data_IF_148676178642
#
_entry.id   IF_148676178642
#
_cell.length_a   1.000
_cell.length_b   1.000
_cell.length_c   1.000
_cell.angle_alpha   90.00
_cell.angle_beta   90.00
_cell.angle_gamma   90.00
#
_symmetry.space_group_name_H-M   'P 1'
#
loop_
_entity.id
_entity.type
_entity.pdbx_description
1 polymer ?
#
# COMPACT_ATOMS: atom_id res chain seq x y z
N UNK A 1 0.06 -89.44 -1.26
CA UNK A 1 -1.70 -89.07 -1.66
C UNK A 1 -1.86 -88.03 -1.45
N UNK A 2 -1.46 -86.51 -2.28
CA UNK A 2 -2.48 -85.96 -3.10
C UNK A 2 -3.45 -85.69 -2.31
N UNK A 3 -3.46 -83.95 -2.79
CA UNK A 3 -3.51 -82.78 -3.92
C UNK A 3 -4.11 -81.22 -2.94
N UNK A 4 -3.45 -80.37 -3.24
CA UNK A 4 -2.97 -79.78 -4.51
C UNK A 4 -3.83 -78.90 -4.86
N UNK A 5 -3.37 -77.12 -4.12
CA UNK A 5 -3.95 -76.16 -4.92
C UNK A 5 -2.96 -74.85 -5.19
N UNK A 6 -2.15 -75.31 -6.11
CA UNK A 6 -1.15 -74.23 -6.41
C UNK A 6 -1.48 -72.75 -7.12
N UNK A 7 -0.97 -71.52 -6.77
CA UNK A 7 -0.80 -70.54 -7.76
C UNK A 7 -0.40 -70.19 -9.14
N UNK A 8 -1.00 -69.52 -10.07
CA UNK A 8 -0.41 -69.72 -11.63
C UNK A 8 0.20 -68.74 -11.78
N UNK A 9 1.46 -68.59 -11.74
CA UNK A 9 2.37 -67.62 -13.01
C UNK A 9 1.74 -66.58 -13.68
N UNK A 10 1.52 -65.50 -13.70
CA UNK A 10 1.62 -64.52 -14.81
C UNK A 10 2.21 -65.30 -16.12
N UNK A 11 1.13 -64.95 -17.27
CA UNK A 11 1.30 -64.93 -18.63
C UNK A 11 0.79 -64.22 -19.13
N UNK A 12 1.31 -63.27 -20.57
CA UNK A 12 0.96 -62.60 -21.26
C UNK A 12 0.31 -62.80 -22.28
N UNK A 13 -1.05 -62.27 -22.67
CA UNK A 13 -1.69 -61.91 -23.75
C UNK A 13 -2.80 -61.48 -23.25
N UNK A 14 -3.12 -60.51 -23.30
CA UNK A 14 -4.53 -59.95 -23.47
C UNK A 14 -3.96 -58.11 -23.34
N UNK A 15 -3.49 -57.67 -24.79
CA UNK A 15 -3.06 -56.23 -25.30
C UNK A 15 -4.45 -55.82 -26.26
N UNK A 16 -4.40 -54.53 -25.85
CA UNK A 16 -5.82 -54.41 -26.68
C UNK A 16 -7.28 -54.68 -26.76
N UNK A 17 -8.05 -53.75 -25.60
CA UNK A 17 -8.86 -52.99 -25.86
C UNK A 17 -9.48 -52.14 -24.81
N UNK A 18 -9.36 -50.76 -25.47
CA UNK A 18 -10.26 -49.54 -25.28
C UNK A 18 -10.19 -48.68 -24.37
N UNK A 19 -9.21 -47.88 -24.41
CA UNK A 19 -9.14 -46.81 -23.43
C UNK A 19 -10.89 -45.76 -24.12
N UNK A 20 -11.52 -45.49 -23.45
CA UNK A 20 -12.56 -44.36 -23.98
C UNK A 20 -13.05 -43.78 -23.04
N UNK A 21 -12.13 -42.97 -21.70
CA UNK A 21 -12.65 -42.19 -21.01
C UNK A 21 -12.20 -40.70 -21.84
N UNK A 22 -10.98 -40.52 -22.28
CA UNK A 22 -10.56 -39.02 -22.23
C UNK A 22 -10.64 -38.48 -23.91
N UNK A 23 -11.99 -38.95 -24.41
CA UNK A 23 -12.96 -37.99 -25.82
C UNK A 23 -13.85 -37.55 -25.15
N UNK A 24 -14.36 -37.67 -23.83
CA UNK A 24 -15.67 -36.88 -23.51
C UNK A 24 -15.17 -35.59 -23.08
N UNK A 25 -13.69 -35.69 -22.18
CA UNK A 25 -13.22 -34.34 -21.34
C UNK A 25 -13.05 -33.35 -22.45
N UNK A 26 -12.34 -33.77 -23.74
CA UNK A 26 -11.58 -33.08 -24.50
C UNK A 26 -12.76 -32.82 -25.58
N UNK A 27 -13.67 -33.31 -26.00
CA UNK A 27 -14.91 -32.28 -26.42
C UNK A 27 -15.71 -31.61 -25.62
N UNK A 28 -15.50 -31.38 -24.62
CA UNK A 28 -15.80 -30.41 -23.87
C UNK A 28 -14.98 -29.18 -24.35
N UNK A 29 -13.53 -29.36 -24.03
CA UNK A 29 -12.79 -28.35 -24.55
C UNK A 29 -12.96 -28.39 -25.74
N UNK A 30 -13.33 -28.41 -27.02
CA UNK A 30 -13.22 -28.16 -28.47
C UNK A 30 -14.33 -27.71 -28.64
N UNK A 31 -15.49 -27.35 -27.93
CA UNK A 31 -16.71 -26.76 -28.89
C UNK A 31 -16.65 -25.34 -28.02
N UNK A 32 -15.63 -24.55 -26.99
CA UNK A 32 -15.83 -23.29 -27.13
C UNK A 32 -14.75 -22.59 -28.43
N UNK A 33 -15.29 -22.33 -29.30
CA UNK A 33 -15.24 -21.46 -30.30
C UNK A 33 -14.13 -20.42 -29.51
N UNK A 34 -13.16 -19.95 -29.61
CA UNK A 34 -12.22 -19.42 -29.90
C UNK A 34 -12.75 -18.26 -30.33
N UNK A 35 -13.09 -16.96 -29.69
CA UNK A 35 -13.44 -15.70 -29.31
C UNK A 35 -12.06 -15.92 -29.27
N UNK A 36 -11.50 -14.87 -29.74
CA UNK A 36 -10.93 -13.80 -29.44
C UNK A 36 -11.28 -12.88 -27.92
N UNK A 37 -10.99 -13.26 -26.98
CA UNK A 37 -11.17 -12.46 -26.21
C UNK A 37 -9.80 -11.12 -26.35
N UNK A 38 -10.38 -10.64 -27.19
CA UNK A 38 -9.84 -9.47 -27.43
C UNK A 38 -9.54 -8.51 -26.84
N UNK A 39 -8.45 -7.36 -27.21
CA UNK A 39 -8.19 -6.38 -26.60
C UNK A 39 -9.37 -5.54 -25.65
N UNK A 40 -10.38 -5.59 -26.42
CA UNK A 40 -11.53 -4.81 -26.09
C UNK A 40 -12.38 -5.39 -24.41
N UNK A 41 -11.81 -6.85 -24.32
CA UNK A 41 -12.54 -7.44 -22.69
C UNK A 41 -11.13 -6.49 -21.69
N UNK A 42 -10.07 -6.72 -21.82
CA UNK A 42 -8.96 -6.24 -21.29
C UNK A 42 -8.95 -4.43 -20.80
N UNK A 43 -9.21 -4.35 -22.07
CA UNK A 43 -9.46 -2.22 -22.44
C UNK A 43 -10.84 -2.29 -21.44
N UNK A 44 -11.95 -2.86 -21.36
CA UNK A 44 -13.10 -2.26 -20.94
C UNK A 44 -13.21 -3.35 -19.62
N UNK A 45 -12.57 -4.07 -18.89
CA UNK A 45 -11.35 -4.28 -17.68
C UNK A 45 -10.86 -3.27 -16.97
N UNK A 46 -9.96 -2.53 -17.53
CA UNK A 46 -9.05 -1.39 -17.53
C UNK A 46 -10.25 -0.30 -17.13
N UNK A 47 -10.93 -0.04 -17.79
CA UNK A 47 -11.57 1.05 -17.66
C UNK A 47 -13.07 0.89 -16.64
N UNK A 48 -13.63 -0.37 -16.51
CA UNK A 48 -13.92 -0.52 -15.55
C UNK A 48 -13.41 -0.32 -14.08
N UNK A 49 -12.30 -0.69 -13.88
CA UNK A 49 -11.26 -0.35 -12.66
C UNK A 49 -11.18 0.83 -12.08
N UNK A 50 -11.01 1.91 -13.62
CA UNK A 50 -10.54 3.52 -13.59
C UNK A 50 -11.56 4.04 -12.99
N UNK A 51 -12.74 3.48 -13.46
CA UNK A 51 -14.21 4.52 -13.25
C UNK A 51 -14.41 3.93 -11.34
N UNK A 52 -14.02 2.96 -11.35
CA UNK A 52 -14.45 2.35 -9.67
C UNK A 52 -13.23 3.35 -8.68
N UNK A 53 -12.37 3.24 -9.30
CA UNK A 53 -10.98 4.06 -8.64
C UNK A 53 -11.57 5.26 -8.72
N UNK A 54 -11.80 6.01 -9.68
CA UNK A 54 -12.15 7.42 -10.08
C UNK A 54 -13.27 7.89 -8.97
N UNK A 55 -13.83 6.96 -8.65
CA UNK A 55 -15.38 7.40 -8.05
C UNK A 55 -15.07 6.97 -6.69
N UNK A 56 -14.51 5.86 -6.07
CA UNK A 56 -13.77 5.89 -4.66
C UNK A 56 -12.87 7.43 -4.31
N UNK A 57 -11.84 7.57 -5.22
CA UNK A 57 -11.11 8.57 -4.74
C UNK A 57 -12.02 9.98 -5.25
N UNK A 58 -13.20 10.14 -5.95
CA UNK A 58 -13.82 11.76 -5.60
C UNK A 58 -14.80 11.47 -4.59
N UNK A 59 -15.12 10.37 -3.93
CA UNK A 59 -16.44 10.45 -2.74
C UNK A 59 -15.29 10.65 -1.69
N UNK A 60 -14.03 10.01 -1.34
CA UNK A 60 -13.28 10.67 -0.23
C UNK A 60 -12.79 12.23 -0.27
N UNK A 61 -12.41 12.35 -1.71
CA UNK A 61 -11.77 13.95 -1.83
C UNK A 61 -12.93 15.19 -1.25
N UNK A 62 -14.29 14.83 -2.22
CA UNK A 62 -15.41 15.41 -1.90
C UNK A 62 -16.10 16.03 -0.41
N UNK A 63 -15.30 15.26 0.72
CA UNK A 63 -15.35 15.39 1.93
C UNK A 63 -14.72 16.50 2.43
N UNK A 64 -13.92 16.86 2.16
CA UNK A 64 -13.14 18.02 2.61
C UNK A 64 -12.22 19.11 1.38
N UNK A 65 -12.43 19.21 0.49
CA UNK A 65 -12.19 19.54 -0.26
C UNK A 65 -12.90 20.17 -1.43
N UNK A 66 -13.80 21.40 -1.77
CA UNK A 66 -15.21 21.67 -2.96
C UNK A 66 -14.19 21.94 -4.36
N UNK A 67 -13.28 21.90 -4.01
CA UNK A 67 -12.48 22.88 -5.65
C UNK A 67 -11.92 21.18 -6.22
N UNK A 68 -12.40 19.78 -5.84
CA UNK A 68 -11.55 18.85 -6.16
C UNK A 68 -11.88 18.37 -7.71
N UNK A 69 -11.27 18.19 -8.77
CA UNK A 69 -11.37 17.69 -10.22
C UNK A 69 -12.56 17.58 -10.93
N UNK A 70 -12.74 17.39 -11.70
CA UNK A 70 -14.13 16.81 -11.95
C UNK A 70 -14.05 15.11 -12.20
N UNK A 71 -15.40 13.94 -12.15
CA UNK A 71 -14.54 12.77 -12.44
C UNK A 71 -14.22 12.55 -13.90
N UNK A 72 -14.51 13.01 -14.54
CA UNK A 72 -13.95 12.74 -15.99
C UNK A 72 -12.30 13.67 -16.22
N UNK A 73 -11.78 14.41 -15.18
CA UNK A 73 -10.82 14.61 -15.14
C UNK A 73 -10.18 13.65 -14.25
N UNK A 74 -10.48 13.51 -12.67
CA UNK A 74 -9.95 12.20 -12.24
C UNK A 74 -9.91 11.01 -13.32
N UNK A 75 -10.56 10.34 -13.72
CA UNK A 75 -9.88 9.67 -15.05
C UNK A 75 -9.17 9.44 -15.85
N UNK A 76 -9.10 11.15 -16.27
CA UNK A 76 -7.96 11.06 -17.41
C UNK A 76 -6.71 10.90 -16.75
N UNK A 77 -6.34 11.62 -15.18
CA UNK A 77 -5.28 11.54 -14.45
C UNK A 77 -5.20 10.35 -14.32
N UNK A 78 -5.85 9.35 -14.00
CA UNK A 78 -6.21 7.70 -13.45
C UNK A 78 -5.34 7.04 -14.47
N UNK A 79 -5.71 7.29 -16.25
CA UNK A 79 -5.74 6.52 -17.06
C UNK A 79 -3.92 7.55 -17.16
N UNK A 80 -3.34 8.35 -17.29
CA UNK A 80 -2.29 8.94 -17.06
C UNK A 80 -1.04 8.15 -16.26
N UNK A 81 -1.38 8.48 -14.94
CA UNK A 81 -0.53 7.24 -14.21
C UNK A 81 -0.39 5.70 -14.33
N UNK A 82 -1.50 4.85 -14.39
CA UNK A 82 -1.67 3.82 -14.67
C UNK A 82 -0.83 3.75 -16.30
N UNK A 83 -1.31 4.75 -17.43
CA UNK A 83 -0.24 4.59 -18.84
C UNK A 83 1.37 4.37 -18.22
N UNK A 84 1.39 5.58 -17.60
CA UNK A 84 3.44 5.50 -16.96
C UNK A 84 3.56 4.27 -16.01
N UNK A 85 2.70 3.17 -15.83
CA UNK A 85 2.99 2.25 -14.49
C UNK A 85 3.34 2.99 -12.95
N UNK A 86 2.84 3.91 -12.95
CA UNK A 86 2.98 4.68 -11.82
C UNK A 86 2.08 4.53 -10.89
N UNK A 87 2.19 3.91 -9.51
CA UNK A 87 0.63 4.33 -8.60
C UNK A 87 0.24 5.23 -8.54
N UNK A 88 -1.13 5.53 -7.91
CA UNK A 88 -1.66 6.84 -7.54
C UNK A 88 -1.41 7.45 -6.23
N UNK A 89 -1.62 8.69 -6.14
CA UNK A 89 -1.35 9.20 -5.13
C UNK A 89 -2.14 9.16 -4.19
N UNK A 90 -1.78 9.21 -2.63
CA UNK A 90 -3.05 8.81 -1.88
C UNK A 90 -3.84 9.84 -1.66
N UNK A 91 -3.62 10.84 -1.27
CA UNK A 91 -4.27 12.40 -1.08
C UNK A 91 -4.66 13.34 -2.83
N UNK A 92 -6.03 13.25 -2.37
CA UNK A 92 -6.79 13.92 -3.88
C UNK A 92 -6.25 15.16 -4.66
N UNK A 93 -6.17 15.99 -3.38
CA UNK A 93 -5.02 17.03 -3.71
C UNK A 93 -4.00 17.07 -4.75
N UNK A 94 -3.03 15.75 -5.23
CA UNK A 94 -2.20 15.65 -5.53
C UNK A 94 -2.78 15.56 -7.40
N UNK A 95 -4.07 14.81 -7.47
CA UNK A 95 -5.07 14.63 -8.61
C UNK A 95 -5.53 15.46 -9.50
N UNK A 96 -4.94 16.38 -9.94
CA UNK A 96 -5.50 17.99 -10.42
C UNK A 96 -4.22 18.02 -11.92
N UNK A 97 -5.39 18.50 -12.87
CA UNK A 97 -4.87 19.08 -13.77
C UNK A 97 -3.27 20.08 -13.78
N UNK A 98 -3.59 20.90 -13.08
CA UNK A 98 -2.54 21.72 -12.50
C UNK A 98 -1.28 21.45 -11.76
N UNK A 99 0.09 21.71 -11.92
CA UNK A 99 0.87 21.00 -11.12
C UNK A 99 1.11 21.47 -9.79
N UNK A 100 1.25 20.99 -8.81
CA UNK A 100 1.62 21.81 -7.69
C UNK A 100 3.02 22.38 -7.44
N UNK A 101 2.13 23.55 -6.90
CA UNK A 101 3.49 24.86 -6.60
C UNK A 101 3.88 24.52 -5.02
N UNK A 102 4.93 25.10 -4.45
CA UNK A 102 5.52 25.16 -2.70
C UNK A 102 4.40 25.77 -1.85
N UNK A 103 3.85 26.96 -2.60
CA UNK A 103 2.72 27.21 -1.60
C UNK A 103 1.92 26.26 -1.49
N UNK A 104 1.07 25.87 -2.57
CA UNK A 104 -0.27 24.92 -2.50
C UNK A 104 0.21 23.37 -1.21
N UNK A 105 1.53 22.89 -1.87
CA UNK A 105 1.96 22.35 -0.74
C UNK A 105 1.75 22.49 0.98
N UNK A 106 2.41 23.74 0.95
CA UNK A 106 2.44 24.47 2.39
C UNK A 106 0.89 24.73 3.19
N UNK A 107 -0.07 24.81 2.01
CA UNK A 107 -0.88 25.30 2.32
C UNK A 107 -1.93 23.84 3.07
N UNK A 108 -1.93 22.53 2.35
CA UNK A 108 -2.38 21.23 2.66
C UNK A 108 -2.23 21.28 4.07
N UNK A 109 -3.54 21.19 4.84
CA UNK A 109 -3.67 20.81 6.06
C UNK A 109 -3.29 19.73 6.51
N UNK A 110 -2.26 19.23 7.69
CA UNK A 110 -2.09 18.39 7.86
C UNK A 110 -2.64 17.93 8.92
N UNK A 111 -3.44 19.09 10.01
CA UNK A 111 -3.73 18.93 11.00
C UNK A 111 -2.61 18.32 12.10
N UNK A 112 -2.15 19.42 12.87
CA UNK A 112 -0.64 19.07 13.80
C UNK A 112 -1.45 18.82 14.95
N UNK A 113 -2.01 16.96 15.04
CA UNK A 113 -2.38 16.58 16.48
C UNK A 113 -1.73 15.18 16.85
N UNK A 114 -1.82 14.84 18.09
CA UNK A 114 -1.06 13.91 18.68
C UNK A 114 -2.37 13.34 19.61
N UNK A 115 -2.65 11.78 19.03
CA UNK A 115 -3.71 11.62 19.52
C UNK A 115 -3.19 10.90 20.86
N UNK A 116 -3.81 11.36 21.90
CA UNK A 116 -3.58 10.74 23.45
C UNK A 116 -3.62 9.11 23.80
N UNK A 117 -3.13 8.11 23.90
CA UNK A 117 -3.64 6.74 24.39
C UNK A 117 -4.62 7.10 25.49
N UNK A 118 -5.99 6.40 25.38
CA UNK A 118 -6.63 5.77 26.35
C UNK A 118 -6.98 5.02 26.85
N UNK A 119 -6.88 3.85 26.09
CA UNK A 119 -6.59 2.44 26.46
C UNK A 119 -5.27 1.76 26.53
N UNK A 120 -4.90 1.11 27.57
CA UNK A 120 -3.69 0.24 27.84
C UNK A 120 -3.02 -0.48 26.84
N UNK A 121 -3.94 -0.99 25.84
CA UNK A 121 -3.07 -0.92 24.64
C UNK A 121 -3.00 0.00 23.57
N UNK A 122 -3.45 1.62 23.94
CA UNK A 122 -2.99 2.71 23.18
C UNK A 122 -1.33 2.96 23.62
N UNK A 123 -1.61 2.67 25.17
CA UNK A 123 -0.22 3.33 26.03
C UNK A 123 0.91 2.16 25.35
N UNK A 124 0.70 0.87 25.28
CA UNK A 124 1.25 -0.22 25.16
C UNK A 124 1.99 -0.12 23.12
N UNK A 125 0.70 0.85 22.33
CA UNK A 125 1.57 1.30 20.64
C UNK A 125 2.30 2.32 20.92
N UNK A 126 1.62 3.51 21.56
CA UNK A 126 3.04 4.48 21.85
C UNK A 126 4.05 4.20 22.15
N UNK A 127 4.18 3.35 23.43
CA UNK A 127 5.36 3.53 24.27
C UNK A 127 6.52 2.65 23.36
N UNK A 128 5.57 2.09 22.41
CA UNK A 128 6.40 0.71 21.60
C UNK A 128 7.37 1.54 20.27
N UNK A 129 6.61 2.55 19.98
CA UNK A 129 6.51 3.55 18.86
C UNK A 129 7.47 4.54 19.27
N UNK A 130 7.68 4.85 20.70
CA UNK A 130 8.65 5.85 21.05
C UNK A 130 10.24 5.08 21.36
N UNK A 131 9.73 3.86 22.15
CA UNK A 131 11.13 2.97 21.94
C UNK A 131 11.68 2.55 20.52
N UNK A 132 11.14 2.66 19.29
CA UNK A 132 12.24 2.37 18.17
C UNK A 132 12.29 3.15 17.56
N UNK A 133 11.47 4.42 18.03
CA UNK A 133 12.17 6.06 17.87
C UNK A 133 13.49 6.68 18.14
N UNK A 134 13.54 5.73 19.92
CA UNK A 134 14.78 6.39 20.57
C UNK A 134 16.13 5.64 20.12
N UNK A 135 15.57 4.31 19.33
CA UNK A 135 16.93 3.54 18.33
C UNK A 135 17.14 4.28 17.32
N UNK A 136 16.19 4.37 16.75
CA UNK A 136 16.05 5.22 15.31
C UNK A 136 17.19 5.99 15.22
N UNK A 137 16.74 7.44 16.31
CA UNK A 137 17.23 8.72 16.11
C UNK A 137 19.00 8.25 16.61
N UNK A 138 19.30 7.72 17.51
CA UNK A 138 20.42 6.85 18.41
C UNK A 138 21.33 6.43 17.13
N UNK A 139 20.61 5.49 15.72
CA UNK A 139 21.31 4.99 14.96
C UNK A 139 21.89 6.21 13.78
N UNK A 140 20.63 7.21 13.49
CA UNK A 140 20.90 7.20 12.02
C UNK A 140 21.68 9.03 12.48
N UNK A 141 21.07 9.99 13.80
CA UNK A 141 21.82 10.71 14.47
C UNK A 141 20.93 11.92 13.09
N UNK A 142 21.66 12.70 12.20
CA UNK A 142 21.46 13.80 11.39
C UNK A 142 21.42 13.43 9.98
N UNK A 143 21.40 12.06 9.68
CA UNK A 143 21.63 11.55 8.09
C UNK A 143 19.93 11.45 8.10
N UNK A 144 19.11 12.57 7.81
CA UNK A 144 17.99 12.77 7.45
C UNK A 144 17.46 11.62 6.35
N UNK A 145 17.91 11.52 5.05
CA UNK A 145 17.55 10.94 3.55
C UNK A 145 18.17 9.37 4.00
N UNK A 146 19.09 9.00 4.64
CA UNK A 146 19.63 7.85 4.98
C UNK A 146 18.61 6.85 5.95
N UNK A 147 18.06 7.82 6.92
CA UNK A 147 17.12 7.35 8.02
C UNK A 147 15.80 7.15 7.48
N UNK A 148 15.49 7.96 6.62
CA UNK A 148 14.27 8.09 5.90
C UNK A 148 14.20 6.81 4.78
N UNK A 149 15.52 6.31 4.00
CA UNK A 149 15.31 5.02 2.55
C UNK A 149 14.90 3.97 4.33
N UNK A 150 15.57 4.07 5.16
CA UNK A 150 15.35 2.68 6.07
C UNK A 150 14.37 2.43 6.33
N UNK A 151 13.72 3.72 7.19
CA UNK A 151 12.13 3.59 7.86
C UNK A 151 11.34 3.63 6.92
N UNK A 152 11.22 4.05 5.17
CA UNK A 152 10.37 3.61 4.17
C UNK A 152 10.07 2.31 4.02
N UNK A 153 11.37 1.55 4.26
CA UNK A 153 11.61 -0.25 3.65
C UNK A 153 10.60 -0.70 5.23
N UNK A 154 10.74 0.03 6.40
CA UNK A 154 9.62 -1.02 6.88
C UNK A 154 8.20 -0.23 7.39
N UNK A 155 8.09 0.76 7.03
CA UNK A 155 6.47 1.49 7.07
C UNK A 155 5.66 1.50 5.41
N UNK A 156 6.74 0.59 4.69
CA UNK A 156 5.69 -0.14 3.58
C UNK A 156 5.11 -1.89 3.93
N UNK A 157 5.34 -1.95 5.34
CA UNK A 157 5.20 -3.71 5.86
C UNK A 157 3.68 -3.68 6.56
N UNK A 158 3.56 -2.66 7.72
CA UNK A 158 1.99 -2.87 7.70
C UNK A 158 0.79 -2.76 7.01
N UNK A 159 0.69 -2.43 5.93
CA UNK A 159 -0.44 -1.81 5.31
C UNK A 159 -0.18 -3.31 4.40
N UNK A 160 0.46 -3.51 3.49
CA UNK A 160 0.64 -4.99 2.98
C UNK A 160 0.10 -6.05 3.65
N UNK A 161 0.77 -5.88 4.99
CA UNK A 161 0.52 -7.51 6.17
C UNK A 161 -0.59 -7.27 6.25
N UNK A 162 -1.36 -6.59 6.65
CA UNK A 162 -2.73 -6.04 7.33
C UNK A 162 -3.89 -6.39 5.76
N UNK A 163 -3.33 -5.80 4.55
CA UNK A 163 -4.26 -5.85 3.82
C UNK A 163 -4.13 -7.14 3.18
N UNK A 164 -3.09 -8.18 3.17
CA UNK A 164 -2.76 -9.47 2.93
C UNK A 164 -3.63 -10.24 3.82
N UNK A 165 -3.85 -10.27 5.20
CA UNK A 165 -4.65 -10.86 6.35
C UNK A 165 -6.12 -10.89 5.53
N UNK A 166 -6.43 -9.43 5.67
CA UNK A 166 -7.86 -8.88 5.52
C UNK A 166 -8.46 -9.83 4.27
N UNK A 167 -7.62 -9.92 2.92
CA UNK A 167 -7.78 -10.11 1.82
C UNK A 167 -7.94 -11.85 2.07
N UNK A 168 -6.99 -12.51 2.91
CA UNK A 168 -7.20 -14.39 3.40
C UNK A 168 -8.69 -14.33 4.25
N UNK A 169 -8.60 -13.47 4.80
CA UNK A 169 -9.82 -13.65 5.63
C UNK A 169 -11.50 -13.33 5.30
N UNK A 170 -11.22 -12.43 4.17
CA UNK A 170 -12.40 -12.46 3.14
C UNK A 170 -12.62 -13.63 2.32
N UNK A 171 -11.33 -14.13 1.48
CA UNK A 171 -11.52 -15.58 1.24
C UNK A 171 -12.33 -16.85 1.62
N UNK A 172 -11.28 -17.00 2.94
CA UNK A 172 -11.93 -18.15 3.73
C UNK A 172 -13.51 -17.77 4.54
N UNK A 173 -13.83 -16.66 4.33
CA UNK A 173 -15.15 -16.39 5.09
C UNK A 173 -16.42 -16.21 3.78
N UNK A 174 -15.64 -16.20 2.57
CA UNK A 174 -16.49 -15.97 1.30
C UNK A 174 -17.24 -14.34 1.40
N UNK A 175 -16.82 -13.39 2.01
CA UNK A 175 -17.25 -12.64 2.51
C UNK A 175 -16.65 -11.17 1.82
N UNK A 176 -17.63 -9.58 1.66
CA UNK A 176 -16.71 -9.04 1.16
C UNK A 176 -16.28 -7.86 2.63
N UNK A 177 -14.82 -7.57 2.00
CA UNK A 177 -14.33 -6.74 2.72
C UNK A 177 -14.04 -5.27 3.76
N UNK A 178 -15.64 -4.67 2.85
CA UNK A 178 -15.89 -3.59 2.76
C UNK A 178 -14.62 -2.33 2.31
N UNK A 179 -13.62 -2.55 1.83
CA UNK A 179 -12.90 -1.65 1.13
C UNK A 179 -11.99 -1.91 1.95
N UNK A 180 -11.52 -2.71 3.07
CA UNK A 180 -10.03 -2.04 3.65
C UNK A 180 -8.84 -2.67 2.93
N UNK A 181 -8.83 -3.64 2.24
CA UNK A 181 -7.78 -4.56 1.79
C UNK A 181 -7.49 -3.29 0.56
N UNK A 182 -7.88 -3.08 -0.56
CA UNK A 182 -7.49 -1.72 -1.09
C UNK A 182 -6.84 -0.67 -0.39
N UNK A 183 -7.43 0.19 0.73
CA UNK A 183 -6.93 1.37 1.47
C UNK A 183 -5.75 1.25 2.12
N UNK A 184 -5.47 -0.56 2.23
CA UNK A 184 -4.35 -0.89 3.03
C UNK A 184 -3.16 -1.39 2.24
N UNK A 185 -3.33 -2.00 1.05
CA UNK A 185 -2.24 -2.00 0.32
C UNK A 185 -2.18 -0.87 -0.97
N UNK A 186 -3.17 -0.01 -1.04
CA UNK A 186 -2.77 1.45 -1.67
C UNK A 186 -1.94 2.45 -0.51
N UNK A 187 -1.89 2.40 0.71
CA UNK A 187 -0.65 3.10 2.04
C UNK A 187 0.67 2.13 1.48
N UNK A 188 0.66 0.69 1.91
CA UNK A 188 1.66 -0.05 1.18
C UNK A 188 2.24 0.18 0.07
N UNK A 189 1.39 0.85 -0.80
CA UNK A 189 2.35 0.87 -2.26
C UNK A 189 2.61 2.85 -2.20
N UNK A 190 2.12 3.39 -1.56
CA UNK A 190 2.67 5.10 -1.22
C UNK A 190 3.77 4.89 -0.63
N UNK A 191 4.28 4.09 1.03
CA UNK A 191 5.44 4.06 1.48
C UNK A 191 6.61 3.53 0.41
N UNK A 192 5.80 2.30 -0.48
CA UNK A 192 7.15 2.28 -1.41
C UNK A 192 7.66 3.37 -2.52
N UNK A 193 6.64 3.88 -2.89
CA UNK A 193 6.77 4.86 -3.79
C UNK A 193 7.83 6.37 -3.24
N UNK A 194 7.75 6.43 -1.78
CA UNK A 194 8.63 7.78 -1.19
C UNK A 194 10.11 6.79 -0.52
N UNK A 195 9.77 5.54 -0.82
CA UNK A 195 11.38 4.68 -0.90
C UNK A 195 12.24 4.61 -2.05
N UNK A 196 11.41 5.17 -3.51
CA UNK A 196 11.54 5.02 -4.74
C UNK A 196 12.27 6.35 -5.18
N UNK A 197 11.40 7.50 -4.66
CA UNK A 197 12.02 8.95 -4.54
C UNK A 197 13.18 9.01 -3.66
N UNK A 198 13.57 8.73 -2.33
CA UNK A 198 14.52 8.80 -1.80
C UNK A 198 15.53 8.08 -2.65
N UNK A 199 15.85 7.29 -2.85
CA UNK A 199 16.78 6.06 -3.71
C UNK A 199 17.04 6.94 -5.22
N UNK A 200 16.29 7.33 -5.40
CA UNK A 200 16.71 8.62 -6.69
C UNK A 200 17.37 9.70 -6.01
N UNK A 201 17.80 10.29 -4.88
CA UNK A 201 18.21 11.52 -4.06
C UNK A 201 19.91 10.82 -3.38
N UNK A 202 19.76 9.44 -3.17
CA UNK A 202 20.47 8.97 -2.38
C UNK A 202 20.70 7.43 -2.68
N UNK A 203 21.99 6.69 -2.87
CA UNK A 203 21.70 5.08 -2.62
C UNK A 203 21.80 4.86 -0.88
N UNK A 204 21.82 3.83 -0.79
CA UNK A 204 21.81 3.00 0.45
C UNK A 204 23.09 2.08 0.10
N UNK A 205 23.88 2.12 1.26
CA UNK A 205 25.23 1.69 1.23
C UNK A 205 24.70 -0.08 1.21
N UNK A 206 25.82 -0.54 1.11
CA UNK A 206 26.13 -2.20 1.20
C UNK A 206 25.52 -2.36 2.79
N UNK A 207 25.61 -2.07 3.51
CA UNK A 207 25.91 -2.51 5.21
C UNK A 207 24.04 -1.73 5.47
N UNK A 208 23.74 -0.60 4.90
CA UNK A 208 22.55 -0.25 5.36
C UNK A 208 21.35 -1.74 4.61
N UNK A 209 21.77 -1.75 3.37
CA UNK A 209 20.87 -2.69 2.65
C UNK A 209 20.76 -4.26 3.21
N UNK A 210 21.67 -4.61 3.85
CA UNK A 210 21.90 -5.74 4.54
C UNK A 210 21.22 -5.31 6.05
N UNK A 211 21.32 -4.65 6.76
CA UNK A 211 20.17 -4.25 7.99
C UNK A 211 19.02 -4.21 7.51
N UNK A 212 18.66 -3.29 6.66
CA UNK A 212 17.29 -3.41 5.84
C UNK A 212 16.80 -4.95 6.22
N UNK A 213 17.48 -5.58 5.33
CA UNK A 213 17.03 -6.90 5.33
C UNK A 213 16.93 -7.44 6.19
N UNK A 214 17.62 -7.66 7.18
CA UNK A 214 17.53 -8.11 8.33
C UNK A 214 16.09 -7.75 9.38
N UNK A 215 16.15 -6.42 9.42
CA UNK A 215 14.81 -5.53 10.30
C UNK A 215 13.73 -6.05 9.40
N UNK A 216 13.43 -6.05 8.13
CA UNK A 216 12.33 -6.46 7.28
C UNK A 216 12.06 -8.03 7.72
N UNK A 217 13.20 -8.79 7.70
CA UNK A 217 12.65 -10.30 7.96
C UNK A 217 12.06 -10.40 9.39
N UNK A 218 12.65 -9.40 10.48
CA UNK A 218 12.23 -9.18 12.08
C UNK A 218 10.89 -9.25 11.90
N UNK A 219 10.80 -7.75 11.34
CA UNK A 219 9.41 -6.77 11.23
C UNK A 219 8.06 -7.35 10.71
N UNK A 220 8.98 -8.20 9.70
CA UNK A 220 7.77 -8.51 9.24
C UNK A 220 6.65 -9.97 9.54
N UNK A 221 7.87 -10.62 10.30
CA UNK A 221 7.07 -11.79 11.07
C UNK A 221 6.84 -11.34 12.38
N UNK A 222 7.41 -10.36 13.31
CA UNK A 222 6.65 -9.93 14.28
C UNK A 222 5.15 -9.01 14.11
N UNK A 223 4.86 -8.51 13.23
CA UNK A 223 4.28 -7.63 13.16
C UNK A 223 2.77 -8.22 11.95
N UNK A 224 3.08 -9.65 11.72
CA UNK A 224 2.09 -10.73 11.02
C UNK A 224 1.41 -11.05 12.63
N UNK A 225 2.53 -11.69 13.56
CA UNK A 225 2.19 -12.14 14.87
C UNK A 225 1.06 -11.08 15.54
N UNK A 226 1.72 -10.16 15.44
CA UNK A 226 0.84 -8.60 16.00
C UNK A 226 -0.48 -8.12 15.62
N UNK A 227 -0.60 -8.07 14.35
CA UNK A 227 -1.56 -8.03 13.90
C UNK A 227 -3.10 -9.37 13.96
N UNK A 228 -2.33 -10.33 13.84
CA UNK A 228 -3.02 -11.25 13.71
C UNK A 228 -4.03 -11.70 15.32
N UNK A 229 -2.97 -10.94 16.14
CA UNK A 229 -3.75 -11.26 17.46
C UNK A 229 -4.28 -9.61 18.00
N UNK A 230 -3.72 -8.68 17.65
CA UNK A 230 -4.04 -7.27 18.19
C UNK A 230 -4.04 -6.36 17.33
N UNK A 231 -5.06 -6.75 15.89
CA UNK A 231 -5.43 -5.68 15.08
C UNK A 231 -5.56 -4.55 15.17
N UNK A 232 -6.80 -4.25 16.16
CA UNK A 232 -7.03 -2.90 16.74
C UNK A 232 -5.73 -1.85 17.41
N UNK A 233 -5.47 -2.70 18.16
CA UNK A 233 -3.43 -2.13 18.79
C UNK A 233 -2.63 -2.17 17.68
N UNK A 234 -2.52 -2.77 16.45
CA UNK A 234 -1.45 -2.57 15.38
C UNK A 234 -1.78 -1.38 14.44
N UNK A 235 -3.00 -1.19 14.34
CA UNK A 235 -3.54 -0.08 12.90
C UNK A 235 -3.17 1.56 14.36
N UNK A 236 -3.23 1.43 15.57
CA UNK A 236 -2.87 2.43 16.71
C UNK A 236 -1.15 2.50 16.70
N UNK A 237 -0.88 1.37 16.69
CA UNK A 237 0.69 1.80 16.26
C UNK A 237 1.02 1.95 15.19
N UNK A 238 0.45 1.71 13.62
CA UNK A 238 1.06 2.69 12.82
C UNK A 238 0.78 3.78 12.60
N UNK A 239 -0.46 4.37 13.78
CA UNK A 239 -1.40 6.01 13.40
C UNK A 239 -0.24 6.78 14.18
N UNK A 240 0.66 6.17 15.48
CA UNK A 240 1.48 6.90 16.08
C UNK A 240 2.88 6.60 15.58
N UNK A 241 3.71 5.47 14.56
CA UNK A 241 4.60 5.68 13.49
C UNK A 241 4.44 6.88 13.03
N UNK A 242 3.31 7.27 12.35
CA UNK A 242 3.44 8.37 11.16
C UNK A 242 3.24 9.59 11.86
N UNK A 243 3.00 9.89 13.05
CA UNK A 243 2.88 10.76 13.84
C UNK A 243 4.58 11.54 14.15
N UNK A 244 5.36 10.46 14.15
CA UNK A 244 6.87 10.39 14.38
C UNK A 244 7.51 10.91 12.90
N UNK A 245 6.93 10.27 11.89
CA UNK A 245 6.96 10.38 10.40
C UNK A 245 6.78 11.98 10.10
N UNK A 246 5.93 12.39 10.72
CA UNK A 246 5.31 13.93 10.51
C UNK A 246 6.67 14.68 11.01
N UNK A 247 6.35 14.79 11.83
CA UNK A 247 7.67 15.36 13.53
C UNK A 247 9.18 15.15 12.23
N UNK A 248 9.41 14.30 11.80
CA UNK A 248 11.06 14.07 11.39
C UNK A 248 11.16 14.25 9.81
N UNK A 249 9.59 14.68 9.19
CA UNK A 249 9.74 15.56 7.49
C UNK A 249 9.64 17.23 8.12
N UNK A 250 8.93 17.36 9.47
CA UNK A 250 8.66 19.08 9.62
C UNK A 250 10.35 19.46 10.04
N UNK A 251 11.07 18.37 10.96
CA UNK A 251 12.15 18.77 11.18
C UNK A 251 13.82 18.61 9.86
N UNK A 252 12.96 18.05 8.99
CA UNK A 252 13.63 17.85 7.48
C UNK A 252 13.60 19.04 6.90
N UNK A 253 12.19 19.66 6.46
CA UNK A 253 11.93 21.12 5.83
C UNK A 253 12.71 21.89 6.55
N UNK A 254 12.63 22.21 7.72
CA UNK A 254 13.00 22.85 8.96
C UNK A 254 14.88 23.00 8.55
N UNK A 255 15.50 22.15 8.40
CA UNK A 255 16.98 21.87 8.15
C UNK A 255 17.44 22.17 6.60
N UNK A 256 16.68 21.97 5.65
CA UNK A 256 16.65 22.87 4.44
C UNK A 256 16.47 24.46 4.16
N UNK A 257 15.52 24.47 5.24
CA UNK A 257 15.29 26.33 5.31
C UNK A 257 16.11 27.25 6.10
N UNK A 258 16.86 26.30 6.83
CA UNK A 258 17.82 27.05 6.97
C UNK A 258 19.22 26.73 6.22
N UNK A 259 19.25 26.17 5.63
CA UNK A 259 20.33 25.82 4.36
C UNK A 259 21.52 24.73 5.06
N UNK A 260 21.03 23.56 5.87
CA UNK A 260 21.93 22.81 6.26
C UNK A 260 21.83 22.09 5.66
N UNK A 261 20.65 21.46 5.11
CA UNK A 261 20.87 20.50 4.03
C UNK A 261 20.66 21.34 2.28
N UNK A 262 21.13 21.38 1.42
CA UNK A 262 21.23 21.58 -0.02
C UNK A 262 19.64 21.30 -0.78
N UNK A 263 19.00 22.74 -0.76
CA UNK A 263 17.97 22.56 -1.28
C UNK A 263 17.97 22.00 -2.64
N UNK A 264 18.23 20.97 -3.40
CA UNK A 264 18.33 20.32 -4.79
C UNK A 264 17.19 19.90 -5.69
N UNK A 265 17.21 19.95 -6.93
CA UNK A 265 16.12 19.87 -7.60
C UNK A 265 15.38 18.19 -7.56
N UNK A 266 13.89 18.42 -7.44
CA UNK A 266 13.11 17.30 -7.01
C UNK A 266 13.46 16.11 -8.06
N UNK A 267 13.29 15.12 -7.55
CA UNK A 267 13.83 14.15 -8.67
C UNK A 267 12.56 13.79 -9.66
N UNK A 268 12.68 13.60 -11.00
CA UNK A 268 12.29 13.49 -11.72
C UNK A 268 10.48 12.44 -11.24
N UNK A 269 11.06 10.81 -10.77
CA UNK A 269 9.93 10.00 -10.06
C UNK A 269 8.81 11.08 -9.53
N UNK A 270 9.43 12.08 -8.04
CA UNK A 270 8.62 12.78 -7.49
C UNK A 270 7.93 13.64 -8.54
N UNK A 271 8.09 14.25 -9.12
CA UNK A 271 7.56 15.30 -10.19
C UNK A 271 6.45 14.75 -10.94
N UNK A 272 6.49 13.69 -11.03
CA UNK A 272 5.74 12.84 -12.43
C UNK A 272 4.52 12.28 -11.05
N UNK A 273 4.89 11.84 -10.08
CA UNK A 273 4.27 11.04 -9.56
C UNK A 273 3.10 12.50 -8.26
N UNK A 274 3.66 13.11 -7.93
CA UNK A 274 2.81 13.93 -6.96
C UNK A 274 2.66 14.99 -7.61
N UNK A 275 2.65 15.23 -9.38
CA UNK A 275 2.33 15.62 -10.40
C UNK A 275 2.85 17.87 -9.91
N UNK A 276 4.04 17.54 -9.25
CA UNK A 276 4.71 18.86 -9.40
C UNK A 276 5.23 19.46 -10.21
N UNK A 277 5.24 21.00 -10.11
CA UNK A 277 5.60 22.15 -11.12
C UNK A 277 7.44 21.21 -11.56
N UNK A 278 7.72 21.75 -12.68
CA UNK A 278 9.13 21.21 -13.02
C UNK A 278 10.55 22.01 -12.56
N UNK A 279 9.95 23.37 -11.33
CA UNK A 279 11.12 23.28 -11.21
C UNK A 279 11.18 23.48 -9.84
N UNK A 280 10.29 22.09 -9.20
CA UNK A 280 9.81 21.68 -7.98
C UNK A 280 11.22 21.23 -7.19
N UNK A 281 11.61 21.75 -6.21
CA UNK A 281 13.22 21.35 -5.05
C UNK A 281 12.67 20.46 -4.41
N UNK A 282 13.96 19.96 -3.74
CA UNK A 282 13.65 18.65 -2.19
C UNK A 282 12.84 18.99 -1.12
N UNK A 283 12.51 20.31 -0.89
CA UNK A 283 11.45 20.72 0.09
C UNK A 283 10.22 20.66 -0.65
N UNK A 284 9.80 20.71 -1.38
CA UNK A 284 8.78 20.57 -2.06
C UNK A 284 7.94 19.06 -2.12
N UNK A 285 8.87 17.99 -2.16
CA UNK A 285 9.38 16.26 -1.67
C UNK A 285 8.77 16.46 -0.46
N UNK A 286 9.39 16.75 0.33
CA UNK A 286 9.55 16.76 1.79
C UNK A 286 7.84 17.21 1.83
N UNK A 287 7.25 18.46 1.83
CA UNK A 287 6.06 18.47 1.75
C UNK A 287 4.62 17.78 1.47
N UNK A 288 5.02 17.03 0.26
CA UNK A 288 4.58 16.13 -0.40
C UNK A 288 4.46 15.16 0.58
N UNK A 289 5.24 14.25 0.55
CA UNK A 289 5.71 12.96 1.71
C UNK A 289 4.70 13.24 3.19
N UNK A 290 5.10 14.65 3.42
CA UNK A 290 4.47 14.84 4.92
C UNK A 290 3.27 14.81 4.57
N UNK A 291 2.28 15.09 3.48
CA UNK A 291 1.09 15.30 3.55
C UNK A 291 0.41 14.05 3.42
N UNK A 292 1.10 12.86 3.05
CA UNK A 292 0.66 11.43 2.94
C UNK A 292 0.95 10.57 4.51
N UNK A 293 2.30 11.00 4.98
CA UNK A 293 2.23 10.59 6.42
C UNK A 293 0.90 11.30 6.94
N UNK A 294 0.49 11.96 7.16
CA UNK A 294 -0.69 12.68 7.79
C UNK A 294 -1.78 12.17 7.99
N UNK A 295 -1.88 11.66 5.96
CA UNK A 295 -3.34 10.80 5.57
C UNK A 295 -3.52 9.58 6.30
N UNK A 296 -2.33 8.72 6.37
CA UNK A 296 -1.73 7.43 6.59
C UNK A 296 -1.95 7.57 8.25
N UNK A 297 -1.80 8.54 9.19
CA UNK A 297 -1.62 8.82 10.69
C UNK A 297 -3.26 8.82 10.70
N UNK A 298 -4.11 9.42 10.05
CA UNK A 298 -5.57 9.67 10.30
C UNK A 298 -5.97 8.58 9.68
N UNK A 299 -5.96 7.45 9.03
CA UNK A 299 -6.60 6.59 8.25
C UNK A 299 -6.17 5.21 9.70
N UNK A 300 -5.18 5.55 9.84
CA UNK A 300 -4.82 4.31 10.86
C UNK A 300 -5.35 4.37 12.35
N UNK A 301 -5.10 5.63 12.96
CA UNK A 301 -5.99 5.78 13.80
C UNK A 301 -7.34 5.89 13.96
N UNK A 302 -8.20 5.75 12.72
CA UNK A 302 -9.61 5.39 12.36
C UNK A 302 -9.74 4.38 12.19
N UNK A 303 -8.71 3.43 11.68
CA UNK A 303 -8.78 2.33 11.76
C UNK A 303 -9.14 1.71 13.17
N UNK A 304 -8.18 1.87 13.72
CA UNK A 304 -8.47 1.57 15.35
C UNK A 304 -9.60 1.83 15.99
N UNK A 305 -9.83 3.19 15.98
CA UNK A 305 -11.49 3.56 16.01
C UNK A 305 -12.61 3.04 15.55
N UNK A 306 -12.52 2.38 14.71
CA UNK A 306 -13.86 1.50 13.82
C UNK A 306 -13.88 0.53 13.80
N UNK A 307 -12.59 -0.41 14.45
CA UNK A 307 -12.50 -1.52 15.22
C UNK A 307 -13.29 -1.83 16.76
N UNK A 308 -13.19 -0.58 17.41
CA UNK A 308 -13.55 -0.54 18.48
C UNK A 308 -14.93 -0.49 18.59
N UNK A 309 -15.67 1.09 17.88
CA UNK A 309 -17.03 0.69 17.42
C UNK A 309 -17.53 -0.11 16.77
N UNK A 310 -17.30 -1.24 16.10
CA UNK A 310 -17.45 -2.08 15.46
C UNK A 310 -18.32 -1.45 14.19
N UNK A 311 -17.60 -0.40 13.23
CA UNK A 311 -17.85 -0.03 12.35
C UNK A 311 -17.16 -0.09 11.32
N UNK A 312 -16.93 -1.33 10.97
CA UNK A 312 -15.67 -1.69 9.81
C UNK A 312 -16.26 -1.77 8.59
N UNK A 313 -17.33 -1.21 8.05
CA UNK A 313 -17.83 -1.28 6.91
C UNK A 313 -16.76 0.31 6.24
N UNK A 314 -16.04 0.37 5.31
CA UNK A 314 -15.68 1.60 4.98
C UNK A 314 -15.85 1.97 3.46
N UNK A 315 -16.60 0.85 3.12
CA UNK A 315 -17.45 1.59 1.28
C UNK A 315 -18.44 2.44 1.56
N UNK A 316 -18.42 3.53 0.63
CA UNK A 316 -19.99 4.29 0.70
C UNK A 316 -21.29 3.97 0.53
N UNK A 317 -21.96 4.37 1.26
CA UNK A 317 -23.16 3.73 1.12
C UNK A 317 -23.64 3.44 -0.66
N UNK A 318 -24.89 2.79 -0.83
CA UNK A 318 -24.98 2.98 -1.98
C UNK A 318 -25.94 3.77 -2.14
N UNK A 319 -25.85 4.38 -3.50
CA UNK A 319 -26.32 5.94 -4.27
C UNK A 319 -27.85 5.54 -4.22
N UNK A 320 -28.65 6.65 -3.82
CA UNK A 320 -30.15 6.93 -3.64
C UNK A 320 -30.57 6.91 -4.52
#
# INVERSE_FOLDING_TARGET
MICGKAFPRLTSTVLNQHCSSHSLFNKLISTSSTRTLGSASAARMGQLYSYSTATAYKDDAQKDHPEVATKEEIERLLQKHQVKGVSMPVRAEFVRETPLTTTDLENIDIHVYHRKPETFSDHVAYRSVKLLRFFADSFFRKRYVHRAIVLETVAGVPGMVAGMLCHMRSLRRMQHDNGWIEKLLHEAENERMHLMIWMSVTNPTFLERCIVTFVQGLFFNAYIVYYLLFPRTAHRFVGYLEEEAIVSYNAFAKEIQNGNIENTPAPKVAIDYYNLDKNARLIDVVYAVRADEAAHRDANHNFADRIDAHKENLSPPPPK
#
